data_IF_968864215319
#
_entry.id   IF_968864215319
#
_cell.length_a   1.000
_cell.length_b   1.000
_cell.length_c   1.000
_cell.angle_alpha   90.00
_cell.angle_beta   90.00
_cell.angle_gamma   90.00
#
_symmetry.space_group_name_H-M   'P 1'
#
loop_
_entity.id
_entity.type
_entity.pdbx_description
1 polymer ?
#
# COMPACT_ATOMS: atom_id res chain seq x y z
N UNK A 1 -15.29 18.76 -8.69
CA UNK A 1 -13.96 19.41 -8.59
C UNK A 1 -13.31 19.75 -7.21
N UNK A 2 -12.23 19.51 -6.59
CA UNK A 2 -12.01 19.95 -5.25
C UNK A 2 -11.39 21.29 -5.31
N UNK A 3 -11.29 21.39 -4.15
CA UNK A 3 -10.84 23.72 -3.72
C UNK A 3 -9.43 22.87 -3.72
N UNK A 4 -8.85 23.65 -4.84
CA UNK A 4 -7.31 23.41 -4.56
C UNK A 4 -6.57 24.74 -4.17
N UNK A 5 -5.61 24.30 -3.38
CA UNK A 5 -5.03 25.84 -2.87
C UNK A 5 -3.92 26.68 -3.78
N UNK A 6 -4.26 28.36 -3.43
CA UNK A 6 -3.68 29.03 -4.34
C UNK A 6 -2.11 28.93 -4.92
N UNK A 7 -1.54 28.24 -3.91
CA UNK A 7 -0.24 28.15 -4.46
C UNK A 7 0.19 27.30 -5.36
N UNK A 8 -1.17 26.49 -6.17
CA UNK A 8 -1.25 25.06 -6.91
C UNK A 8 -0.97 26.18 -8.48
N UNK A 9 0.15 25.37 -9.22
CA UNK A 9 -0.07 25.56 -10.42
C UNK A 9 -1.47 25.30 -11.20
N UNK A 10 -1.96 26.37 -11.92
CA UNK A 10 -3.03 25.99 -13.06
C UNK A 10 -2.47 25.42 -14.46
N UNK A 11 -2.34 24.39 -14.00
CA UNK A 11 -1.89 23.13 -15.87
C UNK A 11 -2.48 22.02 -15.56
N UNK A 12 -2.92 21.30 -16.90
CA UNK A 12 -3.39 20.34 -17.51
C UNK A 12 -1.82 19.32 -18.01
N UNK A 13 -1.06 19.65 -17.37
CA UNK A 13 0.60 18.66 -17.92
C UNK A 13 1.21 19.01 -16.56
N UNK A 14 1.69 17.73 -16.36
CA UNK A 14 2.47 17.40 -15.13
C UNK A 14 4.04 17.49 -14.80
N UNK A 15 4.44 18.20 -16.23
CA UNK A 15 5.64 18.86 -16.42
C UNK A 15 5.54 20.09 -15.85
N UNK A 16 4.58 20.93 -15.41
CA UNK A 16 4.67 22.25 -15.19
C UNK A 16 4.56 22.39 -13.66
N UNK A 17 4.83 21.00 -12.69
CA UNK A 17 4.84 20.89 -11.35
C UNK A 17 6.15 21.57 -10.89
N UNK A 18 5.80 22.30 -10.47
CA UNK A 18 7.21 23.25 -9.53
C UNK A 18 7.40 22.61 -8.55
N UNK A 19 8.80 22.36 -8.36
CA UNK A 19 9.45 21.37 -7.20
C UNK A 19 9.39 22.85 -5.64
N UNK A 20 8.82 22.45 -4.92
CA UNK A 20 8.52 23.28 -3.91
C UNK A 20 9.80 23.42 -3.10
N UNK A 21 10.33 22.07 -2.66
CA UNK A 21 11.74 21.60 -1.84
C UNK A 21 12.57 20.77 -2.26
N UNK A 22 13.83 20.57 -2.40
CA UNK A 22 15.09 19.83 -2.45
C UNK A 22 15.27 19.20 -1.41
N UNK A 23 15.87 18.61 -0.57
CA UNK A 23 17.23 17.72 0.17
C UNK A 23 17.73 17.09 0.23
N UNK A 24 18.69 17.24 0.52
CA UNK A 24 19.67 16.16 0.23
C UNK A 24 20.97 16.67 -1.28
N UNK A 25 21.97 16.00 -1.36
CA UNK A 25 22.56 16.10 -2.68
C UNK A 25 22.70 14.83 -3.41
N UNK A 26 22.17 15.44 -4.57
CA UNK A 26 21.71 14.29 -5.79
C UNK A 26 23.42 13.83 -6.33
N UNK A 27 23.76 12.95 -5.41
CA UNK A 27 25.38 12.48 -6.47
C UNK A 27 24.97 12.52 -7.69
N UNK A 28 26.33 12.10 -8.29
CA UNK A 28 25.92 11.79 -10.06
C UNK A 28 25.96 10.76 -9.98
N UNK A 29 24.82 10.28 -11.00
CA UNK A 29 23.88 9.59 -11.41
C UNK A 29 24.84 8.06 -11.55
N UNK A 30 25.42 7.76 -10.58
CA UNK A 30 26.35 6.38 -10.57
C UNK A 30 25.82 5.50 -11.78
N UNK A 31 26.98 5.03 -12.47
CA UNK A 31 26.66 4.71 -13.38
C UNK A 31 25.58 3.24 -13.46
N UNK A 32 24.83 2.60 -14.78
CA UNK A 32 24.17 1.85 -14.89
C UNK A 32 23.80 0.68 -13.77
N UNK A 33 23.12 1.04 -12.39
CA UNK A 33 22.96 0.01 -11.35
C UNK A 33 22.06 -1.02 -11.79
N UNK A 34 21.97 -2.47 -10.89
CA UNK A 34 20.92 -3.65 -11.46
C UNK A 34 19.95 -2.69 -11.63
N UNK A 35 18.93 -2.97 -12.17
CA UNK A 35 17.60 -2.85 -11.84
C UNK A 35 16.91 -4.29 -10.50
N UNK A 36 15.72 -3.75 -9.85
CA UNK A 36 15.21 -4.33 -8.81
C UNK A 36 14.97 -6.14 -9.26
N UNK A 37 14.54 -6.11 -10.10
CA UNK A 37 14.40 -7.52 -10.72
C UNK A 37 15.86 -8.62 -10.89
N UNK A 38 16.68 -7.71 -11.66
CA UNK A 38 18.02 -8.63 -11.56
C UNK A 38 18.64 -8.39 -10.26
N UNK A 39 18.64 -7.30 -9.15
CA UNK A 39 18.73 -7.67 -7.75
C UNK A 39 18.29 -8.58 -6.90
N UNK A 40 16.75 -9.08 -7.13
CA UNK A 40 16.07 -10.27 -6.35
C UNK A 40 16.90 -11.33 -6.56
N UNK A 41 16.87 -11.38 -8.68
CA UNK A 41 17.67 -12.47 -8.67
C UNK A 41 19.08 -12.81 -8.26
N UNK A 42 19.50 -11.60 -8.53
CA UNK A 42 21.33 -12.15 -8.08
C UNK A 42 21.36 -12.84 -6.39
N UNK A 43 20.58 -12.00 -5.61
CA UNK A 43 20.40 -12.18 -4.10
C UNK A 43 19.87 -13.08 -4.01
N UNK A 44 18.85 -13.81 -5.04
CA UNK A 44 18.00 -14.92 -4.32
C UNK A 44 17.08 -14.44 -2.89
N UNK A 45 16.55 -13.43 -2.93
CA UNK A 45 15.71 -13.02 -2.00
C UNK A 45 14.33 -13.03 -2.26
N UNK A 46 13.27 -13.88 -3.32
CA UNK A 46 12.48 -13.62 -3.56
C UNK A 46 11.94 -14.55 -4.88
N UNK A 47 11.61 -15.75 -4.99
CA UNK A 47 10.61 -16.22 -5.54
C UNK A 47 9.48 -16.17 -6.60
N UNK A 48 9.52 -15.39 -7.57
CA UNK A 48 8.30 -14.76 -8.44
C UNK A 48 7.73 -15.73 -9.26
N UNK A 49 8.38 -16.55 -9.74
CA UNK A 49 7.91 -17.70 -10.40
C UNK A 49 6.93 -18.90 -9.89
N UNK A 50 7.87 -19.39 -8.75
CA UNK A 50 7.09 -20.24 -7.37
C UNK A 50 5.15 -19.62 -6.84
N UNK A 51 5.87 -17.80 -6.91
CA UNK A 51 4.72 -17.48 -6.24
C UNK A 51 3.46 -17.08 -7.39
N UNK A 52 3.58 -17.21 -8.52
CA UNK A 52 2.36 -16.67 -9.61
C UNK A 52 2.40 -18.03 -9.95
N UNK A 53 2.76 -19.09 -9.86
CA UNK A 53 2.38 -20.63 -9.73
C UNK A 53 1.12 -20.71 -8.96
N UNK A 54 1.60 -20.37 -7.52
CA UNK A 54 0.19 -20.60 -6.55
C UNK A 54 -0.33 -19.35 -6.35
N UNK A 55 -0.32 -18.29 -6.28
CA UNK A 55 -1.16 -16.78 -5.90
C UNK A 55 -1.58 -16.20 -7.58
N UNK A 56 -0.96 -16.46 -8.76
CA UNK A 56 -0.98 -15.96 -9.57
C UNK A 56 -0.35 -14.82 -10.11
N UNK A 57 -0.46 -14.10 -11.47
CA UNK A 57 0.59 -13.14 -12.05
C UNK A 57 0.95 -12.49 -10.91
N UNK A 58 0.87 -11.93 -9.74
CA UNK A 58 1.32 -10.83 -8.67
C UNK A 58 1.86 -11.77 -7.58
N UNK A 59 1.83 -12.98 -7.52
CA UNK A 59 1.91 -14.06 -6.37
C UNK A 59 3.83 -13.41 -6.23
N UNK A 60 4.40 -14.32 -5.07
CA UNK A 60 6.06 -14.12 -4.84
C UNK A 60 5.74 -14.35 -3.18
N UNK A 61 7.00 -15.29 -3.41
CA UNK A 61 7.89 -15.51 -2.08
C UNK A 61 8.84 -14.71 -1.48
N UNK A 62 8.88 -14.22 -1.03
CA UNK A 62 10.31 -13.54 -0.17
C UNK A 62 10.82 -14.62 0.55
N UNK A 63 12.24 -14.46 0.39
CA UNK A 63 13.25 -15.76 0.78
C UNK A 63 14.19 -14.84 1.46
N UNK A 64 14.77 -15.78 2.50
CA UNK A 64 16.34 -14.95 3.41
C UNK A 64 16.59 -13.77 3.76
N UNK A 65 17.04 -13.04 3.56
CA UNK A 65 17.10 -11.42 3.90
C UNK A 65 15.69 -10.60 3.40
N UNK A 66 15.00 -10.62 1.99
CA UNK A 66 14.27 -10.47 1.85
C UNK A 66 12.74 -10.42 2.47
N UNK A 67 12.94 -11.54 3.91
CA UNK A 67 11.65 -11.29 4.45
C UNK A 67 12.56 -10.69 5.51
N UNK A 68 13.69 -10.49 6.07
CA UNK A 68 14.81 -9.58 7.03
C UNK A 68 14.21 -8.30 6.69
N UNK A 69 14.83 -7.71 5.45
CA UNK A 69 14.65 -6.49 4.80
C UNK A 69 13.34 -6.05 5.11
N UNK A 70 11.92 -6.97 4.68
CA UNK A 70 10.86 -6.32 4.66
C UNK A 70 10.18 -6.23 6.18
N UNK A 71 10.42 -6.98 6.82
CA UNK A 71 10.36 -6.74 8.38
C UNK A 71 10.66 -6.06 8.83
N UNK A 72 12.06 -4.86 8.43
CA UNK A 72 13.02 -4.25 9.29
C UNK A 72 12.00 -2.96 8.90
N UNK A 73 11.63 -2.78 7.31
CA UNK A 73 11.10 -1.43 6.60
C UNK A 73 9.79 -1.20 8.06
N UNK A 74 9.21 -2.46 7.77
CA UNK A 74 8.00 -2.69 8.41
C UNK A 74 8.20 -1.38 9.79
N UNK A 75 9.30 -1.95 10.40
CA UNK A 75 9.42 -1.92 12.29
C UNK A 75 9.70 0.01 11.72
N UNK A 76 10.77 -0.26 10.71
CA UNK A 76 10.83 1.03 10.78
C UNK A 76 9.75 2.35 10.63
N UNK A 77 8.71 1.63 9.83
CA UNK A 77 7.89 2.86 9.94
C UNK A 77 7.22 2.53 10.81
N UNK A 78 6.73 1.84 11.91
CA UNK A 78 5.99 1.29 12.99
C UNK A 78 6.95 2.43 13.75
N UNK A 79 7.75 2.33 14.43
CA UNK A 79 8.71 3.20 15.29
C UNK A 79 9.18 4.88 14.86
N UNK A 80 8.73 4.90 13.67
CA UNK A 80 8.99 6.76 12.96
C UNK A 80 7.24 6.83 13.44
N UNK A 81 6.46 6.10 13.11
CA UNK A 81 4.40 6.41 13.11
C UNK A 81 4.73 6.91 14.84
N UNK A 82 5.18 5.95 15.63
CA UNK A 82 4.83 6.26 17.33
C UNK A 82 5.86 7.00 17.97
N UNK A 83 6.60 7.33 17.18
CA UNK A 83 7.71 8.72 17.79
C UNK A 83 7.38 10.06 16.84
N UNK A 84 6.40 9.62 15.96
CA UNK A 84 5.62 10.97 15.59
C UNK A 84 4.64 11.09 16.45
N UNK A 85 3.67 10.19 17.21
CA UNK A 85 2.67 10.05 18.31
C UNK A 85 1.16 9.38 17.83
N UNK A 86 1.72 9.05 16.70
CA UNK A 86 0.66 7.98 16.21
C UNK A 86 0.22 6.75 16.94
N UNK A 87 -0.73 6.33 17.29
CA UNK A 87 -1.08 5.19 17.45
C UNK A 87 -1.35 4.07 16.70
N UNK A 88 -0.15 2.83 16.95
CA UNK A 88 -0.06 1.82 15.47
C UNK A 88 -1.04 0.71 15.79
N UNK A 89 -1.96 0.64 14.77
CA UNK A 89 -3.61 -0.53 14.67
C UNK A 89 -2.73 -1.70 13.50
N UNK A 90 -3.15 -2.63 13.95
CA UNK A 90 -3.20 -4.15 13.07
C UNK A 90 -4.98 -4.17 12.53
N UNK A 91 -5.05 -3.62 11.39
CA UNK A 91 -6.75 -4.06 10.98
C UNK A 91 -6.87 -5.12 10.58
N UNK A 92 -8.66 -5.36 10.59
CA UNK A 92 -8.45 -7.05 9.52
C UNK A 92 -8.60 -6.90 8.32
N UNK A 93 -8.30 -8.30 8.17
CA UNK A 93 -7.86 -8.24 6.32
C UNK A 93 -9.45 -8.47 5.31
N UNK A 94 -10.40 -8.41 6.27
CA UNK A 94 -12.15 -8.61 6.24
C UNK A 94 -12.97 -7.77 6.52
N UNK A 95 -13.73 -7.21 5.69
CA UNK A 95 -14.87 -6.31 6.19
C UNK A 95 -16.38 -7.29 5.75
N UNK A 96 -17.47 -7.15 6.49
CA UNK A 96 -17.96 -7.40 6.24
C UNK A 96 -19.06 -6.40 5.41
N UNK A 97 -20.14 -6.93 4.32
CA UNK A 97 -20.60 -5.96 3.64
C UNK A 97 -21.22 -4.68 4.42
N UNK A 98 -21.99 -5.08 5.11
CA UNK A 98 -22.41 -3.61 6.02
C UNK A 98 -21.66 -2.75 5.99
N UNK A 99 -20.39 -3.14 6.70
CA UNK A 99 -19.65 -1.97 6.73
C UNK A 99 -18.32 -1.17 5.78
N UNK A 100 -18.24 -2.68 5.17
CA UNK A 100 -17.69 -1.86 3.78
C UNK A 100 -18.45 -0.67 2.69
N UNK A 101 -19.77 -1.19 2.33
CA UNK A 101 -20.80 -0.01 2.15
C UNK A 101 -20.63 1.43 2.69
N UNK A 102 -20.46 1.28 4.11
CA UNK A 102 -20.07 2.78 5.07
C UNK A 102 -18.90 3.57 4.57
N UNK A 103 -18.29 2.66 4.15
CA UNK A 103 -16.99 3.55 4.00
C UNK A 103 -16.90 3.84 2.35
N UNK A 104 -17.14 2.90 1.55
CA UNK A 104 -16.28 2.76 0.05
C UNK A 104 -17.97 2.55 -0.48
N UNK A 105 -17.69 3.35 -2.32
CA UNK A 105 -19.09 3.06 -3.25
C UNK A 105 -19.46 1.55 -3.46
N UNK A 106 -20.21 1.21 -2.99
CA UNK A 106 -21.29 -0.20 -3.58
C UNK A 106 -20.77 -0.45 -4.75
N UNK A 107 -20.69 0.32 -5.78
CA UNK A 107 -20.73 0.07 -7.38
C UNK A 107 -19.53 -0.75 -7.62
N UNK A 108 -18.55 -0.39 -7.02
CA UNK A 108 -16.92 -0.80 -7.62
C UNK A 108 -16.41 -2.42 -6.51
N UNK A 109 -17.34 -2.76 -5.79
CA UNK A 109 -17.11 -3.52 -4.74
C UNK A 109 -17.17 -4.96 -5.43
N UNK A 110 -18.59 -5.49 -6.31
CA UNK A 110 -18.23 -6.67 -6.94
C UNK A 110 -17.61 -6.76 -8.62
N UNK A 111 -16.55 -5.70 -8.32
CA UNK A 111 -16.02 -5.94 -9.89
C UNK A 111 -14.52 -5.43 -9.29
N UNK A 112 -14.64 -5.34 -8.27
CA UNK A 112 -12.95 -4.92 -7.72
C UNK A 112 -12.38 -5.58 -6.41
N UNK A 113 -13.47 -6.43 -5.34
CA UNK A 113 -12.47 -7.05 -4.14
C UNK A 113 -12.95 -8.42 -4.95
N UNK A 114 -12.35 -8.75 -3.86
CA UNK A 114 -12.29 -10.43 -3.42
C UNK A 114 -13.69 -10.49 -2.43
N UNK A 115 -14.46 -11.30 -2.98
CA UNK A 115 -15.74 -11.99 -1.88
C UNK A 115 -15.25 -13.18 -1.18
N UNK A 116 -15.35 -12.98 0.36
CA UNK A 116 -15.19 -14.16 0.63
C UNK A 116 -16.65 -14.85 1.28
N UNK A 117 -17.40 -15.84 0.91
CA UNK A 117 -18.04 -16.47 1.16
C UNK A 117 -18.18 -17.30 2.16
N UNK A 118 -18.71 -17.90 3.35
CA UNK A 118 -18.66 -19.24 4.30
C UNK A 118 -20.05 -18.76 5.02
N UNK A 119 -19.88 -19.37 6.40
CA UNK A 119 -20.61 -19.30 7.33
C UNK A 119 -20.67 -17.73 7.71
N UNK A 120 -21.89 -17.22 8.15
CA UNK A 120 -22.42 -16.09 8.62
C UNK A 120 -22.30 -15.51 7.35
N UNK A 121 -22.60 -13.67 7.26
CA UNK A 121 -22.57 -12.35 6.56
C UNK A 121 -21.04 -12.89 5.76
N UNK A 122 -21.51 -12.36 4.27
CA UNK A 122 -20.48 -12.29 3.50
C UNK A 122 -19.27 -11.02 4.04
N UNK A 123 -18.24 -11.66 3.26
CA UNK A 123 -17.36 -10.48 3.26
C UNK A 123 -16.47 -10.33 2.40
N UNK A 124 -15.26 -9.06 2.00
CA UNK A 124 -14.78 -8.52 1.17
C UNK A 124 -13.12 -8.08 1.88
N UNK A 125 -12.09 -8.83 1.36
CA UNK A 125 -10.80 -8.78 1.41
C UNK A 125 -10.85 -7.07 1.20
N UNK A 126 -9.96 -6.29 2.23
CA UNK A 126 -9.58 -5.06 1.96
C UNK A 126 -8.87 -4.69 0.83
N UNK A 127 -8.99 -3.86 0.41
CA UNK A 127 -8.17 -2.90 -0.54
C UNK A 127 -6.93 -2.22 0.02
N UNK A 128 -7.41 -1.39 1.11
CA UNK A 128 -6.64 -0.46 1.80
C UNK A 128 -6.48 -0.12 3.37
N UNK A 129 -6.02 -0.07 4.16
CA UNK A 129 -6.15 -0.08 5.55
C UNK A 129 -6.79 1.07 6.05
N UNK A 130 -7.20 2.20 5.33
CA UNK A 130 -8.04 3.23 5.81
C UNK A 130 -9.86 2.77 5.97
N UNK A 131 -10.30 1.75 5.01
CA UNK A 131 -11.52 1.44 4.92
C UNK A 131 -11.60 0.81 6.59
N UNK A 132 -11.24 -0.33 6.80
CA UNK A 132 -11.22 -0.43 8.18
C UNK A 132 -11.04 0.36 9.26
N UNK A 133 -10.26 1.06 9.01
CA UNK A 133 -9.74 2.26 10.27
C UNK A 133 -10.87 3.43 10.54
N UNK A 134 -11.17 3.73 9.18
CA UNK A 134 -12.53 4.86 8.97
C UNK A 134 -13.98 3.74 9.94
N UNK A 135 -14.18 3.02 9.42
CA UNK A 135 -15.19 1.66 10.13
C UNK A 135 -14.44 1.55 11.81
N UNK A 136 -14.20 1.18 12.02
CA UNK A 136 -13.44 1.41 13.14
C UNK A 136 -13.75 2.80 14.10
N UNK A 137 -13.90 3.81 13.17
CA UNK A 137 -14.52 5.49 13.65
C UNK A 137 -15.83 5.70 13.84
N UNK A 138 -16.71 5.21 13.21
CA UNK A 138 -17.80 4.57 12.53
C UNK A 138 -18.42 5.20 14.11
N UNK A 139 -19.35 6.15 13.92
CA UNK A 139 -20.34 6.51 15.32
C UNK A 139 -19.19 7.03 16.59
N UNK A 140 -18.17 7.46 16.18
CA UNK A 140 -17.33 7.71 17.57
C UNK A 140 -16.83 9.51 17.12
N UNK A 141 -16.64 10.14 18.00
CA UNK A 141 -16.50 11.78 18.23
C UNK A 141 -15.29 11.75 18.87
#
# INVERSE_FOLDING_TARGET
>A
GNLVHASVPVSRDENDNVTVRTWGEAGPAQGQGLNHVALVQLLDIADVDAGAAVAGSRGYFLKREGVLLNQALIQAALAAGVAAGATPVQTPFFMVQSAMAAVAQLAQFDEELYKVTGEGEDKYLIATSEQPLCAMHRNKW
#
